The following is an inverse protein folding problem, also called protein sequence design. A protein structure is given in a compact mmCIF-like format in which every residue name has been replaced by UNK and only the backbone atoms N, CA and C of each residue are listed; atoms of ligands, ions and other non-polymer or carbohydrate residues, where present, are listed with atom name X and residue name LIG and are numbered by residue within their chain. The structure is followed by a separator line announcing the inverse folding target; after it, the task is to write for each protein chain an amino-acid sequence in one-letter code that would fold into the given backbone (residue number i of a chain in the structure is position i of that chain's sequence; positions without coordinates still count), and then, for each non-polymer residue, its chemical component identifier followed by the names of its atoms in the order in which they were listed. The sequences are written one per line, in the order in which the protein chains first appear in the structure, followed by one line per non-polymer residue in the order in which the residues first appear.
data_IF_304119311280
#
_entry.id   IF_304119311280
#
_cell.length_a   1.000
_cell.length_b   1.000
_cell.length_c   1.000
_cell.angle_alpha   90.00
_cell.angle_beta   90.00
_cell.angle_gamma   90.00
#
_symmetry.space_group_name_H-M   'P 1'
#
loop_
_entity.id
_entity.type
_entity.pdbx_description
1 polymer ?
#
# COMPACT_ATOMS: atom_id res chain seq x y z
N UNK A 1 -20.03 -13.36 -7.60
CA UNK A 1 -19.18 -13.30 -7.00
C UNK A 1 -18.61 -13.96 -6.06
N UNK A 2 -16.91 -13.51 -5.57
CA UNK A 2 -16.49 -14.63 -5.08
C UNK A 2 -15.96 -14.15 -3.59
N UNK A 3 -15.84 -14.89 -2.58
CA UNK A 3 -15.34 -14.60 -1.14
C UNK A 3 -14.25 -14.18 -0.92
N UNK A 4 -14.25 -13.05 0.02
CA UNK A 4 -12.66 -13.12 0.28
C UNK A 4 -12.59 -12.54 1.54
N UNK A 5 -12.20 -13.41 2.53
CA UNK A 5 -11.56 -13.05 3.71
C UNK A 5 -10.38 -12.23 3.99
N UNK A 6 -9.80 -11.91 5.17
CA UNK A 6 -8.50 -11.54 5.29
C UNK A 6 -7.43 -12.76 5.75
N UNK A 7 -8.39 -13.83 6.22
CA UNK A 7 -7.71 -15.01 6.42
C UNK A 7 -7.40 -15.98 4.59
N UNK A 8 -7.98 -15.42 4.00
CA UNK A 8 -8.03 -16.05 2.46
C UNK A 8 -7.14 -15.34 1.73
N UNK A 9 -6.68 -14.02 2.09
CA UNK A 9 -5.47 -13.44 1.84
C UNK A 9 -4.25 -13.75 2.12
N UNK A 10 -4.15 -13.36 3.97
CA UNK A 10 -3.12 -13.92 4.46
C UNK A 10 -2.42 -15.39 4.42
N UNK A 11 -2.93 -16.71 3.93
CA UNK A 11 -2.77 -17.61 3.41
C UNK A 11 -2.29 -17.97 2.04
N UNK A 12 -2.63 -17.24 1.19
CA UNK A 12 -2.29 -16.62 -0.04
C UNK A 12 -0.67 -16.08 -0.26
N UNK A 13 -0.49 -15.36 1.04
CA UNK A 13 1.21 -14.54 0.85
C UNK A 13 1.82 -14.16 1.97
N UNK A 14 1.33 -15.12 2.97
CA UNK A 14 1.88 -15.45 4.80
C UNK A 14 2.80 -16.33 4.40
N UNK A 15 4.16 -16.99 4.87
CA UNK A 15 4.82 -18.13 5.69
C UNK A 15 6.00 -17.62 6.21
N UNK A 16 5.30 -18.61 7.25
CA UNK A 16 5.82 -18.45 8.78
C UNK A 16 5.54 -17.17 9.87
N UNK A 17 4.15 -16.77 9.41
CA UNK A 17 3.26 -15.11 9.59
C UNK A 17 3.75 -14.30 9.13
N UNK A 18 5.21 -14.17 8.57
CA UNK A 18 5.53 -12.90 7.29
C UNK A 18 4.95 -13.17 5.92
N UNK A 19 5.09 -11.93 5.44
CA UNK A 19 4.77 -11.40 3.52
C UNK A 19 5.70 -12.05 3.44
N UNK A 20 5.89 -12.65 1.87
CA UNK A 20 7.21 -13.82 1.42
C UNK A 20 6.85 -12.97 -0.28
N UNK A 21 7.89 -12.80 -0.62
CA UNK A 21 8.21 -12.77 -2.23
C UNK A 21 7.76 -14.40 -3.03
N UNK A 22 6.84 -14.49 -4.12
CA UNK A 22 7.67 -15.82 -4.36
C UNK A 22 8.19 -16.31 -5.18
N UNK A 23 8.70 -17.20 -5.14
CA UNK A 23 10.02 -17.92 -6.24
C UNK A 23 10.19 -17.22 -7.11
N UNK A 24 9.32 -17.77 -8.39
CA UNK A 24 8.22 -17.06 -9.77
C UNK A 24 9.54 -15.18 -9.78
N UNK A 25 8.43 -14.38 -8.83
CA UNK A 25 8.99 -13.17 -8.46
C UNK A 25 10.28 -12.96 -8.59
N UNK A 26 11.04 -13.71 -7.08
CA UNK A 26 12.54 -13.60 -6.99
C UNK A 26 13.38 -13.69 -8.44
N UNK A 27 13.00 -14.80 -9.05
CA UNK A 27 13.94 -15.25 -10.15
C UNK A 27 13.65 -14.87 -11.13
N UNK A 28 12.63 -13.82 -11.73
CA UNK A 28 12.19 -12.81 -12.75
C UNK A 28 12.63 -11.88 -12.37
N UNK A 29 13.18 -11.40 -10.95
CA UNK A 29 14.24 -9.96 -10.48
C UNK A 29 15.66 -10.81 -10.80
N UNK A 30 15.80 -11.60 -10.45
CA UNK A 30 17.19 -12.03 -11.04
C UNK A 30 17.47 -11.76 -12.05
N UNK A 31 16.55 -12.22 -13.09
CA UNK A 31 16.41 -12.40 -14.69
C UNK A 31 16.80 -10.84 -15.29
N UNK A 32 15.84 -10.33 -14.89
CA UNK A 32 15.71 -8.72 -15.37
C UNK A 32 17.19 -7.78 -14.78
N UNK A 33 17.92 -8.33 -14.26
CA UNK A 33 19.51 -7.31 -13.87
C UNK A 33 20.07 -7.42 -15.12
N UNK A 34 20.81 -5.82 -15.36
CA UNK A 34 21.05 -5.57 -16.36
C UNK A 34 22.90 -5.52 -16.21
N UNK A 35 23.14 -5.07 -14.81
CA UNK A 35 24.09 -5.07 -14.12
C UNK A 35 24.25 -6.62 -13.45
N UNK A 36 25.63 -7.18 -13.69
CA UNK A 36 26.21 -8.12 -13.31
C UNK A 36 27.17 -8.20 -11.88
N UNK A 37 27.51 -6.66 -11.20
CA UNK A 37 28.26 -6.53 -10.42
C UNK A 37 27.66 -6.26 -9.33
N UNK A 38 27.35 -6.88 -7.96
CA UNK A 38 26.59 -6.83 -6.69
C UNK A 38 26.96 -5.66 -5.96
N UNK A 39 28.19 -4.99 -6.08
CA UNK A 39 28.56 -3.96 -5.28
C UNK A 39 28.35 -2.70 -6.19
N UNK A 40 28.39 -2.97 -7.30
CA UNK A 40 27.56 -1.64 -8.12
C UNK A 40 25.98 -1.56 -7.90
N UNK A 41 25.25 -2.52 -7.74
CA UNK A 41 24.21 -2.45 -7.29
C UNK A 41 23.75 -1.88 -5.69
N UNK A 42 24.48 -2.67 -5.11
CA UNK A 42 24.29 -2.29 -3.59
C UNK A 42 24.85 -0.54 -3.41
N UNK A 43 26.13 -0.32 -4.06
CA UNK A 43 26.33 0.68 -3.94
C UNK A 43 25.64 1.92 -4.49
N UNK A 44 24.73 1.71 -5.74
CA UNK A 44 23.40 2.36 -6.06
C UNK A 44 22.32 2.43 -5.15
N UNK A 45 21.67 0.96 -4.58
CA UNK A 45 20.85 1.13 -3.18
C UNK A 45 21.40 2.01 -2.33
N UNK A 46 22.65 2.07 -1.57
CA UNK A 46 23.39 3.03 -0.61
C UNK A 46 22.74 4.86 -0.98
N UNK A 47 23.02 4.92 -2.33
CA UNK A 47 23.30 6.15 -2.64
C UNK A 47 21.43 6.67 -2.70
N UNK A 48 20.33 6.08 -3.43
CA UNK A 48 19.12 6.12 -3.16
C UNK A 48 18.64 6.04 -1.90
N UNK A 49 19.21 4.91 -0.74
CA UNK A 49 18.76 5.36 0.39
C UNK A 49 18.81 6.54 1.00
N UNK A 50 20.25 7.45 0.27
CA UNK A 50 20.68 8.34 0.99
C UNK A 50 19.76 10.09 0.61
N UNK A 51 19.64 9.71 -0.61
CA UNK A 51 18.69 10.28 -1.37
C UNK A 51 17.05 10.83 -0.34
N UNK A 52 16.48 9.14 -0.27
CA UNK A 52 15.26 9.34 0.59
C UNK A 52 15.24 9.47 1.85
N UNK A 53 16.40 9.63 2.50
CA UNK A 53 16.67 10.10 3.78
C UNK A 53 16.78 11.51 3.70
N UNK A 54 16.95 12.11 3.12
CA UNK A 54 16.63 13.74 2.60
C UNK A 54 15.80 14.26 2.88
N UNK A 55 14.87 13.07 2.04
CA UNK A 55 13.58 13.89 2.00
C UNK A 55 12.47 13.01 3.17
N UNK A 56 13.36 12.35 3.93
CA UNK A 56 12.37 11.92 5.34
C UNK A 56 11.66 13.34 6.10
N UNK A 57 12.28 14.15 6.54
CA UNK A 57 11.95 15.07 7.15
C UNK A 57 11.71 16.37 5.93
N UNK A 58 11.63 16.52 4.85
CA UNK A 58 11.35 17.26 4.14
C UNK A 58 9.64 17.79 4.09
N UNK A 59 9.61 18.87 3.66
CA UNK A 59 7.94 19.09 3.43
C UNK A 59 8.04 19.72 2.21
N UNK A 60 8.75 19.47 1.08
CA UNK A 60 9.13 18.99 -0.13
C UNK A 60 8.49 17.62 -1.22
N UNK A 61 8.32 17.99 -1.85
CA UNK A 61 8.04 16.79 -2.98
C UNK A 61 9.70 16.10 -3.27
N UNK A 62 9.81 14.39 -3.51
CA UNK A 62 10.86 14.06 -3.62
C UNK A 62 11.04 14.09 -5.07
N UNK A 63 12.57 14.23 -5.93
CA UNK A 63 12.85 14.53 -6.79
C UNK A 63 13.97 13.49 -7.04
N UNK A 64 13.58 12.19 -7.32
CA UNK A 64 14.56 11.01 -7.86
C UNK A 64 14.51 10.98 -9.12
N UNK A 65 15.65 10.40 -9.88
CA UNK A 65 15.78 10.32 -11.46
C UNK A 65 15.61 8.35 -11.45
N UNK A 66 14.95 8.25 -11.75
CA UNK A 66 14.91 6.75 -11.88
C UNK A 66 15.27 6.13 -13.69
N UNK A 67 16.11 6.60 -14.35
CA UNK A 67 16.38 6.42 -15.70
C UNK A 67 17.56 5.67 -15.87
N UNK A 68 18.54 5.36 -15.19
CA UNK A 68 19.94 4.56 -15.22
C UNK A 68 19.35 2.88 -14.63
N UNK A 69 19.95 2.18 -15.92
CA UNK A 69 19.60 0.93 -15.49
C UNK A 69 20.06 0.30 -14.47
N UNK A 70 21.26 1.05 -13.75
CA UNK A 70 21.94 0.82 -12.44
C UNK A 70 20.98 0.63 -11.22
N UNK A 71 20.25 2.08 -11.58
CA UNK A 71 19.15 2.53 -10.63
C UNK A 71 18.15 1.35 -10.93
N UNK A 72 17.16 1.28 -12.06
CA UNK A 72 16.89 0.61 -11.73
C UNK A 72 16.67 -1.02 -11.69
N UNK A 73 17.86 -1.38 -11.61
CA UNK A 73 18.34 -2.65 -10.61
C UNK A 73 18.49 -2.75 -9.44
N UNK A 74 19.17 -1.77 -8.74
CA UNK A 74 18.68 -0.86 -6.96
C UNK A 74 17.34 -1.43 -6.62
N UNK A 75 16.43 -0.54 -7.99
CA UNK A 75 15.71 0.00 -6.94
C UNK A 75 14.55 -1.69 -7.40
N UNK A 76 14.90 -2.25 -8.07
CA UNK A 76 13.87 -3.76 -8.88
C UNK A 76 14.55 -4.39 -7.47
N UNK A 77 15.83 -4.78 -7.03
CA UNK A 77 16.20 -5.71 -5.71
C UNK A 77 15.89 -5.14 -4.64
N UNK A 78 15.91 -3.95 -4.00
CA UNK A 78 15.91 -3.43 -2.79
C UNK A 78 14.51 -3.30 -2.40
N UNK A 79 13.13 -2.29 -3.62
CA UNK A 79 12.21 -1.58 -3.33
C UNK A 79 10.77 -2.41 -3.82
N UNK A 80 10.80 -2.91 -4.97
CA UNK A 80 10.03 -4.07 -5.48
C UNK A 80 9.35 -5.05 -4.77
N UNK A 81 10.93 -5.93 -4.43
CA UNK A 81 10.61 -6.99 -3.62
C UNK A 81 9.34 -6.56 -1.75
N UNK A 82 9.89 -5.44 -1.81
CA UNK A 82 9.22 -5.08 -0.31
C UNK A 82 8.09 -4.42 -0.76
N UNK A 83 7.43 -3.90 -1.60
CA UNK A 83 6.14 -3.09 -2.40
C UNK A 83 5.42 -3.53 -2.92
N UNK A 84 5.78 -5.34 -3.57
CA UNK A 84 4.55 -5.92 -3.68
C UNK A 84 3.79 -6.29 -2.22
N UNK A 85 3.90 -6.11 -1.36
CA UNK A 85 3.37 -6.75 -0.24
C UNK A 85 2.25 -5.17 0.12
N UNK A 86 1.98 -4.25 -0.62
CA UNK A 86 1.12 -2.96 -0.96
C UNK A 86 -0.03 -3.61 -0.67
N UNK A 87 -0.78 -4.60 -2.26
CA UNK A 87 -1.70 -5.21 -2.20
C UNK A 87 -2.15 -6.06 -1.56
N UNK A 88 -1.42 -6.99 -0.69
CA UNK A 88 -2.00 -7.99 0.36
C UNK A 88 -2.18 -7.12 1.54
N UNK A 89 -1.37 -5.92 2.27
CA UNK A 89 -2.13 -5.26 3.10
C UNK A 89 -3.27 -4.86 3.35
N UNK A 90 -3.73 -3.92 1.91
CA UNK A 90 -4.81 -3.29 1.66
C UNK A 90 -5.83 -4.36 1.35
N UNK A 91 -5.94 -5.56 0.72
CA UNK A 91 -6.79 -5.76 0.53
C UNK A 91 -7.55 -7.44 1.38
N UNK A 92 -6.66 -7.33 2.37
CA UNK A 92 -6.81 -7.97 3.71
C UNK A 92 -7.48 -6.91 4.64
N UNK A 93 -6.94 -5.69 4.43
CA UNK A 93 -7.52 -4.51 4.95
C UNK A 93 -9.39 -4.44 4.87
N UNK A 94 -9.52 -4.39 3.32
CA UNK A 94 -10.69 -3.93 3.20
C UNK A 94 -11.45 -5.17 3.32
N UNK A 95 -10.78 -6.57 3.09
CA UNK A 95 -11.77 -7.75 3.07
C UNK A 95 -12.54 -7.76 4.68
N UNK A 96 -11.94 -6.59 5.58
CA UNK A 96 -13.35 -6.57 6.89
C UNK A 96 -14.51 -5.82 6.39
N UNK A 97 -14.56 -4.39 5.12
CA UNK A 97 -15.67 -4.15 4.71
C UNK A 97 -16.95 -5.04 4.27
N UNK A 98 -18.17 -4.75 4.67
CA UNK A 98 -18.97 -5.46 4.02
C UNK A 98 -19.09 -5.90 2.14
N UNK A 99 -19.30 -4.46 1.64
CA UNK A 99 -19.09 -4.90 0.12
C UNK A 99 -17.59 -5.27 -0.41
N UNK A 100 -16.55 -5.56 0.62
CA UNK A 100 -15.15 -6.43 -0.54
C UNK A 100 -15.22 -7.74 0.30
N UNK A 101 -16.17 -8.26 1.12
CA UNK A 101 -16.25 -9.66 0.94
C UNK A 101 -16.60 -10.48 -0.01
N UNK A 102 -17.90 -9.87 -0.69
CA UNK A 102 -17.75 -10.57 -1.63
C UNK A 102 -17.44 -9.83 -2.90
N UNK A 103 -16.59 -9.90 -3.47
CA UNK A 103 -16.17 -9.15 -4.99
C UNK A 103 -16.62 -9.75 -5.94
N UNK A 104 -16.63 -8.67 -7.29
CA UNK A 104 -16.90 -9.52 -8.13
C UNK A 104 -16.13 -10.46 -8.88
N UNK A 105 -16.46 -11.67 -9.68
CA UNK A 105 -15.56 -12.56 -10.28
C UNK A 105 -14.33 -11.97 -11.61
N UNK A 106 -14.66 -10.86 -12.00
CA UNK A 106 -14.12 -9.92 -12.39
C UNK A 106 -13.95 -8.68 -12.33
N UNK A 107 -12.67 -7.89 -12.32
CA UNK A 107 -13.03 -5.92 -12.18
C UNK A 107 -11.28 -5.68 -12.94
N UNK A 108 -11.49 -4.25 -12.92
CA UNK A 108 -10.71 -3.82 -13.66
C UNK A 108 -9.98 -2.96 -12.38
N UNK A 109 -8.24 -2.96 -12.11
CA UNK A 109 -7.66 -2.38 -11.32
C UNK A 109 -6.87 -1.50 -12.06
N UNK A 110 -6.82 -0.18 -11.17
CA UNK A 110 -6.45 0.67 -11.97
C UNK A 110 -4.29 0.80 -10.95
N UNK A 111 -3.46 0.96 -11.46
CA UNK A 111 -2.15 1.23 -10.55
C UNK A 111 -1.26 2.79 -11.43
N UNK A 112 -1.67 3.99 -10.66
CA UNK A 112 -0.91 5.29 -10.70
C UNK A 112 0.51 5.41 -10.41
N UNK A 113 1.10 5.46 -11.16
CA UNK A 113 2.93 5.44 -10.97
C UNK A 113 3.73 4.64 -10.23
N UNK A 114 2.95 3.49 -11.41
CA UNK A 114 3.34 1.89 -11.23
C UNK A 114 4.69 1.55 -11.05
N UNK A 115 5.32 2.47 -11.60
CA UNK A 115 7.42 2.02 -11.42
C UNK A 115 7.32 0.87 -12.30
N UNK A 116 8.26 0.41 -11.71
CA UNK A 116 8.64 -1.28 -12.11
C UNK A 116 7.58 -2.07 -11.80
N UNK A 117 6.43 -1.93 -11.22
CA UNK A 117 5.11 -2.69 -11.21
C UNK A 117 5.18 -3.67 -9.79
N UNK A 118 5.54 -3.12 -8.70
CA UNK A 118 5.33 -3.96 -7.65
C UNK A 118 4.01 -4.19 -7.08
N UNK A 119 2.56 -3.03 -7.12
CA UNK A 119 1.58 -3.18 -6.55
C UNK A 119 0.99 -4.24 -8.15
N UNK A 120 1.25 -4.43 -9.17
CA UNK A 120 1.13 -5.15 -10.00
C UNK A 120 1.54 -6.63 -9.98
N UNK A 121 3.09 -7.23 -9.67
CA UNK A 121 3.47 -8.05 -9.77
C UNK A 121 2.39 -8.79 -8.31
N UNK A 122 2.58 -7.83 -7.15
CA UNK A 122 1.28 -8.13 -5.99
C UNK A 122 0.09 -8.99 -6.59
N UNK A 123 -0.66 -7.80 -7.17
CA UNK A 123 -1.86 -8.69 -7.50
C UNK A 123 -2.16 -9.73 -8.48
N UNK A 124 -0.95 -9.43 -9.40
CA UNK A 124 -1.04 -11.03 -10.07
C UNK A 124 -0.21 -11.96 -9.23
N UNK A 125 0.30 -12.05 -8.14
CA UNK A 125 0.97 -12.93 -7.45
C UNK A 125 -0.52 -13.28 -6.99
N UNK A 126 -0.88 -12.53 -6.30
CA UNK A 126 -2.07 -12.97 -5.18
C UNK A 126 -3.63 -13.60 -5.56
N UNK A 127 -3.98 -12.90 -7.01
CA UNK A 127 -4.92 -13.72 -7.67
C UNK A 127 -4.32 -15.05 -8.77
N UNK A 128 -2.95 -15.54 -8.58
CA UNK A 128 -3.05 -16.33 -9.12
C UNK A 128 -2.99 -17.82 -8.19
N UNK A 129 -2.76 -17.21 -6.88
CA UNK A 129 -3.88 -18.65 -5.85
C UNK A 129 -5.04 -18.97 -5.96
N UNK A 130 -5.10 -20.03 -5.11
CA UNK A 130 -6.16 -20.51 -5.23
C UNK A 130 -6.43 -20.14 -3.31
N UNK A 131 -7.82 -19.45 -3.32
CA UNK A 131 -9.06 -19.94 -4.00
C UNK A 131 -9.41 -18.25 -4.60
N UNK A 132 -8.40 -17.67 -4.71
CA UNK A 132 -8.42 -16.19 -5.31
C UNK A 132 -8.21 -16.24 -6.99
N UNK A 133 -8.08 -16.92 -7.23
CA UNK A 133 -7.55 -17.71 -8.90
C UNK A 133 -8.95 -17.75 -9.70
N UNK A 134 -10.12 -18.00 -8.79
CA UNK A 134 -11.53 -17.85 -9.47
C UNK A 134 -11.33 -16.21 -9.87
N UNK A 135 -10.84 -14.82 -9.39
CA UNK A 135 -11.01 -13.60 -9.81
C UNK A 135 -10.26 -13.05 -11.15
N UNK A 136 -11.16 -12.51 -12.02
CA UNK A 136 -10.25 -12.38 -13.56
C UNK A 136 -9.72 -10.78 -13.25
N UNK A 137 -9.15 -10.66 -13.19
CA UNK A 137 -8.66 -8.91 -13.04
C UNK A 137 -7.52 -9.07 -14.41
N UNK A 138 -8.16 -7.18 -14.61
CA UNK A 138 -7.42 -6.68 -15.79
C UNK A 138 -6.66 -5.53 -14.95
N UNK A 139 -5.44 -6.08 -15.09
CA UNK A 139 -5.06 -4.18 -14.83
C UNK A 139 -4.46 -3.30 -15.67
N UNK A 140 -4.56 -1.70 -15.14
CA UNK A 140 -3.78 -1.19 -16.08
C UNK A 140 -3.22 0.17 -15.20
N UNK A 141 -1.95 0.66 -16.14
CA UNK A 141 -1.12 1.00 -15.20
C UNK A 141 -0.55 2.19 -16.05
N UNK A 142 -0.46 3.24 -15.26
CA UNK A 142 0.10 4.69 -15.80
C UNK A 142 1.61 5.19 -15.34
N UNK A 143 2.45 5.55 -15.92
CA UNK A 143 3.94 6.00 -15.06
C UNK A 143 4.54 6.71 -16.50
N UNK A 144 5.31 7.77 -15.68
CA UNK A 144 5.94 8.72 -17.14
C UNK A 144 7.20 7.81 -17.12
N UNK A 145 7.96 7.19 -16.79
CA UNK A 145 9.38 6.12 -17.06
C UNK A 145 8.91 5.13 -18.39
N UNK A 146 9.13 5.45 -19.28
CA UNK A 146 9.55 4.25 -20.13
C UNK A 146 10.20 3.16 -19.51
N UNK A 147 10.95 3.30 -19.08
CA UNK A 147 12.49 2.50 -18.62
C UNK A 147 11.97 2.03 -17.55
N UNK A 148 10.82 2.43 -16.87
CA UNK A 148 10.78 1.48 -15.48
C UNK A 148 9.04 0.57 -15.94
N UNK A 149 8.56 1.20 -17.14
CA UNK A 149 7.54 0.44 -17.47
C UNK A 149 8.19 -0.75 -18.65
N UNK A 150 8.98 -0.59 -19.32
CA UNK A 150 9.77 -1.81 -19.55
C UNK A 150 10.39 -2.60 -18.56
N UNK A 151 10.92 -2.26 -17.67
CA UNK A 151 11.41 -3.13 -16.62
C UNK A 151 9.80 -4.13 -16.02
N UNK A 152 9.47 -3.27 -16.37
CA UNK A 152 7.81 -4.32 -15.27
C UNK A 152 7.22 -5.32 -16.47
N UNK A 153 7.73 -4.74 -17.57
CA UNK A 153 6.73 -6.22 -18.43
C UNK A 153 7.97 -7.05 -18.63
N UNK A 154 9.15 -6.77 -18.39
CA UNK A 154 9.88 -8.17 -18.50
C UNK A 154 9.76 -8.92 -17.12
N UNK A 155 10.09 -8.26 -16.22
CA UNK A 155 9.54 -9.36 -14.76
C UNK A 155 8.18 -9.38 -14.95
N UNK A 156 6.92 -9.21 -15.60
CA UNK A 156 5.29 -9.82 -15.82
C UNK A 156 5.78 -10.84 -16.30
N UNK A 157 6.73 -10.87 -17.86
CA UNK A 157 7.05 -11.97 -18.37
C UNK A 157 8.00 -13.16 -17.63
N UNK A 158 8.89 -12.84 -17.66
CA UNK A 158 9.85 -13.91 -16.92
C UNK A 158 9.26 -14.19 -15.56
N UNK A 159 8.76 -13.99 -14.76
CA UNK A 159 7.70 -14.37 -13.56
C UNK A 159 6.54 -15.54 -14.42
N UNK A 160 6.16 -15.67 -15.61
CA UNK A 160 5.36 -16.27 -16.40
C UNK A 160 4.02 -15.91 -16.33
N UNK A 161 3.79 -14.89 -15.66
CA UNK A 161 2.40 -14.73 -15.80
C UNK A 161 1.68 -13.97 -17.11
N UNK A 162 0.14 -13.96 -17.09
CA UNK A 162 -0.24 -13.57 -18.56
C UNK A 162 -0.04 -12.15 -18.37
N UNK A 163 1.33 -11.44 -19.49
CA UNK A 163 1.29 -9.85 -19.57
C UNK A 163 -0.24 -9.67 -20.73
N UNK A 164 -1.00 -10.30 -21.23
CA UNK A 164 -2.14 -10.07 -21.99
C UNK A 164 -3.17 -9.02 -20.43
N UNK A 165 -3.05 -9.52 -19.58
CA UNK A 165 -3.99 -9.25 -18.55
C UNK A 165 -3.33 -7.13 -17.98
N UNK A 166 -2.09 -7.35 -18.25
CA UNK A 166 -1.80 -5.68 -18.05
C UNK A 166 -1.81 -4.90 -19.32
N UNK A 167 -2.55 -3.79 -19.16
CA UNK A 167 -2.34 -2.34 -20.19
C UNK A 167 -1.27 -1.51 -19.42
N UNK A 168 -0.38 -0.99 -20.34
CA UNK A 168 0.90 -0.03 -20.25
C UNK A 168 0.54 1.03 -21.04
N UNK A 169 0.38 2.41 -19.97
CA UNK A 169 0.41 3.31 -20.93
C UNK A 169 1.62 4.46 -19.72
N UNK A 170 2.36 5.18 -21.15
CA UNK A 170 3.45 5.70 -20.71
C UNK A 170 2.58 7.29 -20.82
N UNK A 171 2.43 7.98 -18.96
CA UNK A 171 1.51 9.49 -19.13
C UNK A 171 2.16 9.71 -17.22
N UNK A 172 2.21 11.00 -17.73
CA UNK A 172 2.51 11.85 -16.33
C UNK A 172 1.25 12.10 -15.75
N UNK A 173 1.51 11.78 -14.63
CA UNK A 173 0.47 12.23 -13.56
C UNK A 173 0.02 13.68 -13.42
N UNK A 174 1.25 14.79 -13.80
CA UNK A 174 0.94 15.74 -13.52
C UNK A 174 -0.03 16.63 -14.74
N UNK A 175 -0.32 15.75 -15.77
CA UNK A 175 -1.31 16.08 -16.80
C UNK A 175 -2.45 15.22 -15.96
N UNK A 176 -3.22 15.53 -15.16
CA UNK A 176 -4.29 14.67 -14.75
C UNK A 176 -5.37 14.41 -15.45
N UNK A 177 -5.55 15.59 -16.42
CA UNK A 177 -6.83 15.39 -17.27
C UNK A 177 -6.21 14.10 -18.45
N UNK A 178 -5.00 13.81 -19.37
CA UNK A 178 -4.89 13.18 -19.91
C UNK A 178 -4.57 11.68 -19.02
N UNK A 179 -4.27 11.70 -17.59
CA UNK A 179 -4.54 10.54 -17.36
C UNK A 179 -5.72 10.04 -17.19
N UNK A 180 -6.60 10.68 -16.74
CA UNK A 180 -8.34 10.39 -16.78
C UNK A 180 -9.08 10.26 -17.50
N UNK A 181 -8.70 10.50 -18.81
CA UNK A 181 -8.55 10.75 -19.94
C UNK A 181 -8.51 8.63 -20.79
N UNK A 182 -7.15 8.57 -20.50
CA UNK A 182 -6.43 7.56 -20.85
C UNK A 182 -7.27 6.60 -19.85
N UNK A 183 -7.62 6.06 -19.01
CA UNK A 183 -7.90 5.49 -17.43
C UNK A 183 -9.22 5.04 -18.18
N UNK A 184 -9.94 5.99 -18.72
CA UNK A 184 -11.43 5.59 -19.31
C UNK A 184 -11.73 4.52 -19.87
N UNK A 185 -10.36 4.53 -20.96
CA UNK A 185 -10.47 3.37 -22.00
C UNK A 185 -10.89 2.04 -21.77
N UNK A 186 -10.27 1.67 -20.27
CA UNK A 186 -10.25 0.39 -19.61
C UNK A 186 -10.84 0.24 -18.28
N UNK A 187 -11.50 1.17 -17.93
CA UNK A 187 -12.34 1.79 -16.61
C UNK A 187 -13.52 1.14 -17.07
N UNK A 188 -14.58 1.35 -15.90
CA UNK A 188 -14.24 1.77 -14.49
C UNK A 188 -13.55 0.85 -14.01
N UNK A 189 -12.85 1.07 -12.77
CA UNK A 189 -11.96 0.63 -12.12
C UNK A 189 -12.56 0.30 -10.46
N UNK A 190 -12.80 -1.12 -10.20
CA UNK A 190 -12.71 -1.61 -8.69
C UNK A 190 -11.95 -1.40 -7.75
N UNK A 191 -10.90 -0.86 -8.24
CA UNK A 191 -9.54 -1.03 -7.17
C UNK A 191 -8.61 0.26 -7.90
N UNK A 192 -8.58 1.26 -7.21
CA UNK A 192 -7.79 1.86 -7.79
C UNK A 192 -6.06 2.10 -7.06
N UNK A 193 -5.12 2.09 -6.76
CA UNK A 193 -3.92 2.03 -6.49
C UNK A 193 -3.17 3.43 -6.53
N UNK A 194 -2.40 3.45 -5.94
CA UNK A 194 -1.29 5.13 -5.92
C UNK A 194 -0.60 4.96 -4.26
N UNK A 195 0.98 4.21 -4.85
CA UNK A 195 1.90 3.69 -4.46
C UNK A 195 3.21 4.31 -4.21
N UNK A 196 3.60 4.89 -3.20
CA UNK A 196 5.37 5.54 -3.12
C UNK A 196 4.97 6.09 -4.37
N UNK A 197 3.84 7.15 -5.14
CA UNK A 197 4.24 7.93 -6.31
C UNK A 197 3.82 9.59 -5.92
N UNK A 198 2.91 9.69 -4.75
CA UNK A 198 2.45 11.00 -4.25
C UNK A 198 3.77 11.77 -3.76
N UNK A 199 4.15 10.79 -2.71
CA UNK A 199 5.91 11.27 -2.13
C UNK A 199 6.64 12.48 -3.39
N UNK A 200 6.20 12.33 -5.03
CA UNK A 200 7.07 13.44 -6.19
C UNK A 200 5.91 13.86 -6.73
N UNK A 201 5.02 14.02 -6.31
CA UNK A 201 3.83 14.92 -7.05
C UNK A 201 3.53 16.26 -6.33
N UNK A 202 3.50 17.33 -6.55
CA UNK A 202 3.12 19.03 -5.90
C UNK A 202 1.57 18.54 -5.37
N UNK A 203 1.19 18.97 -4.25
CA UNK A 203 0.11 18.77 -3.36
C UNK A 203 -1.10 19.24 -4.34
N UNK A 204 -1.16 19.91 -5.34
CA UNK A 204 -2.26 20.55 -5.97
C UNK A 204 -2.34 19.07 -7.16
N UNK A 205 -1.56 18.80 -7.59
CA UNK A 205 -1.68 17.40 -8.66
C UNK A 205 -2.12 16.36 -7.82
N UNK A 206 -1.64 16.27 -6.76
CA UNK A 206 -2.58 14.92 -6.11
C UNK A 206 -3.81 15.34 -5.59
N UNK A 207 -4.56 16.39 -5.05
CA UNK A 207 -5.75 17.23 -5.12
C UNK A 207 -6.75 17.00 -6.20
N UNK A 208 -5.99 17.40 -7.64
CA UNK A 208 -6.98 17.23 -8.75
C UNK A 208 -7.19 15.84 -8.98
N UNK A 209 -5.83 14.82 -8.57
CA UNK A 209 -6.11 13.21 -9.07
C UNK A 209 -7.59 12.65 -7.91
N UNK A 210 -6.91 13.25 -6.81
CA UNK A 210 -8.62 12.72 -6.30
C UNK A 210 -9.90 13.15 -6.27
N UNK A 211 -9.75 14.80 -6.40
CA UNK A 211 -11.04 15.25 -7.20
C UNK A 211 -11.19 14.51 -8.67
N UNK A 212 -10.50 13.91 -9.00
CA UNK A 212 -11.54 13.03 -10.34
C UNK A 212 -10.99 11.93 -10.50
N UNK A 213 -10.42 11.12 -9.15
CA UNK A 213 -10.59 9.65 -9.53
C UNK A 213 -12.15 8.86 -9.33
N UNK A 214 -13.56 9.31 -8.83
CA UNK A 214 -14.56 9.17 -9.14
C UNK A 214 -15.56 8.96 -9.92
N UNK A 215 -14.55 9.84 -11.28
CA UNK A 215 -15.09 9.49 -12.56
C UNK A 215 -14.97 8.00 -13.15
N UNK A 216 -14.09 7.80 -12.72
CA UNK A 216 -13.56 6.06 -13.20
C UNK A 216 -13.47 5.04 -12.12
N UNK A 217 -14.17 5.19 -11.00
CA UNK A 217 -13.85 4.17 -9.89
C UNK A 217 -15.88 3.52 -10.36
N UNK A 218 -15.34 2.07 -9.84
CA UNK A 218 -16.48 1.12 -10.38
C UNK A 218 -17.77 1.23 -8.63
N UNK A 219 -18.88 1.06 -9.05
CA UNK A 219 -19.83 0.90 -7.95
C UNK A 219 -19.29 0.44 -6.87
N UNK A 220 -19.22 0.61 -6.01
CA UNK A 220 -18.34 -0.30 -4.68
C UNK A 220 -17.10 -0.50 -4.41
N UNK A 221 -16.00 0.64 -5.51
CA UNK A 221 -14.79 0.78 -5.61
C UNK A 221 -14.00 1.22 -4.47
N UNK A 222 -12.74 0.60 -4.17
CA UNK A 222 -11.96 1.41 -3.44
C UNK A 222 -10.53 2.12 -4.37
N UNK A 223 -10.34 3.38 -3.62
CA UNK A 223 -9.13 3.68 -4.21
C UNK A 223 -7.76 3.87 -2.38
N UNK A 224 -6.61 3.41 -2.68
CA UNK A 224 -5.97 2.90 -1.89
C UNK A 224 -4.63 3.31 -2.38
N UNK A 225 -3.87 4.22 -1.50
CA UNK A 225 -2.74 5.39 -1.39
C UNK A 225 -2.23 5.13 0.17
N UNK A 226 -1.24 4.53 -0.63
CA UNK A 226 0.18 3.95 0.47
C UNK A 226 1.59 4.17 -0.14
N UNK A 227 1.72 5.36 1.00
CA UNK A 227 2.92 6.08 0.75
C UNK A 227 4.00 5.80 1.88
N UNK A 228 5.06 5.97 1.66
CA UNK A 228 6.53 6.02 2.22
C UNK A 228 6.37 6.81 3.61
N UNK A 229 6.48 6.68 5.00
CA UNK A 229 6.36 7.62 6.08
C UNK A 229 7.38 9.21 6.34
N UNK A 230 7.08 10.25 5.20
CA UNK A 230 7.69 11.42 5.27
C UNK A 230 6.78 12.21 5.90
N UNK A 231 7.49 13.42 6.08
CA UNK A 231 6.71 14.79 6.74
C UNK A 231 6.03 15.72 5.73
N UNK A 232 6.45 15.40 4.52
CA UNK A 232 5.52 15.88 3.59
C UNK A 232 4.14 15.14 3.19
N UNK A 233 4.34 13.87 3.15
CA UNK A 233 3.02 13.17 3.04
C UNK A 233 2.13 13.20 4.06
N UNK A 234 2.60 13.54 5.62
CA UNK A 234 1.63 13.56 6.39
C UNK A 234 0.55 14.33 6.26
N UNK A 235 1.01 15.75 5.84
CA UNK A 235 0.47 16.86 5.47
C UNK A 235 -0.75 16.87 4.17
N UNK A 236 -0.18 15.70 3.23
CA UNK A 236 -0.51 15.27 2.10
C UNK A 236 -2.25 14.59 2.28
N UNK A 237 -1.68 13.76 2.93
CA UNK A 237 -2.96 12.73 3.39
C UNK A 237 -3.95 13.54 3.78
N UNK A 238 -3.81 13.70 4.99
CA UNK A 238 -5.08 14.72 5.65
C UNK A 238 -6.06 15.46 4.37
N UNK A 239 -4.87 16.43 4.08
CA UNK A 239 -5.65 16.99 2.45
C UNK A 239 -6.42 16.52 1.79
N UNK A 240 -5.57 15.47 1.43
CA UNK A 240 -6.80 14.51 0.32
C UNK A 240 -7.73 13.24 0.59
N UNK A 241 -7.86 13.39 2.13
CA UNK A 241 -8.69 12.56 3.07
C UNK A 241 -10.16 13.82 3.02
N UNK A 242 -10.16 15.09 3.69
CA UNK A 242 -10.67 16.09 3.47
C UNK A 242 -11.03 16.48 1.87
N UNK A 243 -9.96 16.65 0.84
CA UNK A 243 -10.68 16.17 -0.68
C UNK A 243 -11.78 15.44 -0.54
N UNK A 244 -11.28 14.42 -0.68
CA UNK A 244 -12.13 13.13 -1.10
C UNK A 244 -13.68 13.07 -0.15
N UNK A 245 -13.82 13.36 0.59
CA UNK A 245 -15.13 13.58 1.30
C UNK A 245 -15.69 14.73 0.37
N UNK A 246 -14.97 15.97 0.05
CA UNK A 246 -15.96 17.02 -1.00
C UNK A 246 -16.51 16.38 -2.49
N UNK A 247 -16.21 14.93 -2.57
CA UNK A 247 -16.22 14.79 -3.85
C UNK A 247 -17.13 13.28 -3.58
N UNK A 248 -17.79 12.98 -2.36
CA UNK A 248 -18.66 11.83 -1.95
C UNK A 248 -17.79 11.10 -1.71
N UNK A 249 -16.50 10.74 -1.53
CA UNK A 249 -15.73 9.22 -0.74
C UNK A 249 -15.50 9.46 0.80
N UNK A 250 -15.50 8.52 1.36
CA UNK A 250 -15.42 8.46 2.67
C UNK A 250 -14.21 7.51 3.19
N UNK A 251 -13.39 8.26 4.39
CA UNK A 251 -12.63 7.26 4.79
C UNK A 251 -12.86 6.08 5.40
N UNK A 252 -12.06 5.49 4.99
CA UNK A 252 -12.78 3.76 5.39
C UNK A 252 -11.55 3.11 6.25
N UNK A 253 -9.87 3.59 6.17
CA UNK A 253 -9.06 3.62 6.88
C UNK A 253 -7.90 4.73 6.85
N UNK A 254 -7.50 5.27 8.10
CA UNK A 254 -7.14 4.68 8.90
C UNK A 254 -8.03 5.08 9.90
N UNK A 255 -8.03 6.83 10.10
CA UNK A 255 -9.35 7.42 10.83
C UNK A 255 -10.10 8.43 10.06
N UNK A 256 -11.14 8.76 10.61
CA UNK A 256 -11.94 9.72 10.01
C UNK A 256 -11.30 11.16 9.86
N UNK A 257 -11.88 11.88 8.58
CA UNK A 257 -10.88 13.51 8.75
C UNK A 257 -11.56 14.15 9.37
N UNK A 258 -11.99 14.34 10.67
CA UNK A 258 -12.82 15.03 11.40
C UNK A 258 -11.78 15.05 12.84
N UNK A 259 -10.60 14.67 12.71
CA UNK A 259 -9.56 14.76 13.46
C UNK A 259 -8.65 13.89 14.15
N UNK A 260 -7.32 14.30 13.90
CA UNK A 260 -6.32 13.22 14.52
C UNK A 260 -5.67 14.14 16.28
N UNK A 261 -6.46 13.86 17.30
CA UNK A 261 -6.01 14.68 18.12
C UNK A 261 -4.93 15.46 18.90
N UNK A 262 -4.29 15.34 17.41
CA UNK A 262 -2.43 15.82 17.78
C UNK A 262 -2.55 17.28 17.22
N UNK A 263 -3.27 17.88 18.25
CA UNK A 263 -2.27 19.34 18.68
C UNK A 263 -0.75 19.13 19.57
N UNK A 264 -0.63 17.47 19.95
CA UNK A 264 0.22 17.43 21.01
C UNK A 264 1.40 16.81 20.07
N UNK A 265 1.34 16.21 18.76
CA UNK A 265 2.53 15.63 17.77
C UNK A 265 2.81 16.24 16.79
N UNK A 266 3.03 16.79 15.60
CA UNK A 266 3.07 17.46 14.87
C UNK A 266 3.25 16.83 13.45
N UNK A 267 2.02 15.84 13.34
CA UNK A 267 2.28 14.97 12.26
C UNK A 267 1.68 12.99 11.90
N UNK A 268 0.51 13.64 12.77
CA UNK A 268 -0.46 12.20 13.03
C UNK A 268 -1.24 11.97 11.27
N UNK A 269 -0.99 10.73 10.32
CA UNK A 269 -2.05 10.24 9.51
C UNK A 269 -1.92 8.97 9.61
N UNK A 270 -1.93 8.07 10.72
CA UNK A 270 -1.47 6.74 10.51
C UNK A 270 -0.73 5.94 9.58
N UNK A 271 0.39 5.59 10.41
CA UNK A 271 1.76 4.87 9.56
C UNK A 271 1.70 3.40 10.38
N UNK A 272 2.05 1.98 9.57
CA UNK A 272 2.00 0.81 9.88
C UNK A 272 3.39 0.46 9.74
N UNK A 273 4.02 -0.72 10.21
CA UNK A 273 4.74 -1.19 9.47
C UNK A 273 4.64 -2.26 9.37
N UNK A 274 5.05 -3.97 8.89
CA UNK A 274 5.01 -4.68 8.25
C UNK A 274 6.17 -5.31 8.02
N UNK A 275 6.46 -6.19 8.72
CA UNK A 275 7.56 -7.45 8.35
C UNK A 275 7.33 -7.97 7.63
N UNK A 276 8.14 -8.73 6.82
CA UNK A 276 8.48 -9.62 5.49
C UNK A 276 9.74 -10.19 5.53
N UNK A 277 9.75 -11.66 4.89
CA UNK A 277 11.07 -12.01 4.75
C UNK A 277 11.42 -11.86 3.10
N UNK A 278 12.68 -11.40 3.52
CA UNK A 278 13.35 -11.11 2.25
C UNK A 278 13.63 -12.09 1.46
N UNK A 279 13.92 -11.76 -0.08
CA UNK A 279 13.62 -13.04 -1.13
C UNK A 279 15.16 -13.56 -1.04
N UNK A 280 16.07 -13.25 -0.88
CA UNK A 280 17.61 -13.45 -0.85
C UNK A 280 17.80 -13.45 -2.40
N UNK A 281 17.83 -12.44 -3.06
CA UNK A 281 18.21 -12.40 -4.07
C UNK A 281 19.63 -12.79 -4.37
N UNK A 282 19.97 -13.18 -5.52
CA UNK A 282 21.65 -13.30 -6.44
C UNK A 282 21.52 -12.06 -7.86
N UNK A 283 22.75 -11.38 -7.68
CA UNK A 283 23.30 -11.10 -8.64
C UNK A 283 24.48 -12.08 -9.43
N UNK A 284 24.47 -12.46 -10.26
CA UNK A 284 25.21 -13.37 -11.04
C UNK A 284 25.91 -14.48 -10.30
N UNK A 285 24.60 -15.20 -9.78
CA UNK A 285 24.75 -15.98 -8.88
C UNK A 285 25.43 -16.33 -7.23
N UNK A 286 25.59 -14.50 -7.25
CA UNK A 286 26.29 -14.50 -5.68
C UNK A 286 25.34 -14.14 -5.21
N UNK A 287 24.67 -14.58 -3.69
CA UNK A 287 23.60 -13.91 -2.80
C UNK A 287 24.17 -12.39 -2.53
N UNK A 288 23.46 -11.33 -2.05
CA UNK A 288 23.83 -10.00 -2.14
C UNK A 288 24.46 -9.86 -0.66
N UNK A 289 24.95 -9.07 -0.36
CA UNK A 289 26.14 -9.08 0.71
C UNK A 289 25.34 -7.93 1.93
N UNK A 290 24.60 -6.98 1.25
CA UNK A 290 23.07 -6.40 1.86
C UNK A 290 22.01 -6.75 1.70
N UNK A 291 21.04 -7.20 2.74
CA UNK A 291 19.96 -7.36 2.67
C UNK A 291 19.19 -6.70 3.40
N UNK A 292 18.13 -5.28 2.89
CA UNK A 292 17.91 -4.08 3.74
C UNK A 292 17.11 -5.31 4.26
N UNK A 293 17.09 -5.34 6.11
CA UNK A 293 16.47 -5.69 7.34
C UNK A 293 15.28 -4.36 7.04
N UNK A 294 15.26 -3.90 6.73
CA UNK A 294 14.13 -2.91 6.61
C UNK A 294 12.43 -3.29 6.73
N UNK A 295 11.62 -2.61 7.57
CA UNK A 295 10.05 -3.45 7.50
C UNK A 295 9.33 -1.94 6.13
N UNK A 296 8.53 -2.86 6.08
CA UNK A 296 7.59 -1.83 5.21
C UNK A 296 7.08 -1.10 6.11
N UNK A 297 7.48 0.02 5.94
CA UNK A 297 6.86 1.43 6.79
C UNK A 297 6.07 2.43 5.61
N UNK A 298 4.81 2.27 6.19
CA UNK A 298 3.75 2.89 5.28
C UNK A 298 2.87 3.78 6.10
N UNK A 299 2.57 4.84 5.23
CA UNK A 299 0.87 5.56 5.55
C UNK A 299 0.02 5.44 4.91
N UNK A 300 -0.82 4.89 4.66
CA UNK A 300 -2.03 4.58 4.53
C UNK A 300 -3.87 5.28 4.60
N UNK A 301 -3.80 5.60 3.03
CA UNK A 301 -5.47 5.97 3.02
C UNK A 301 -6.16 4.70 2.16
N UNK A 302 -7.29 4.80 2.71
CA UNK A 302 -8.43 3.97 1.97
C UNK A 302 -9.37 4.51 2.24
N UNK A 303 -9.74 4.85 0.40
CA UNK A 303 -11.03 5.43 0.15
C UNK A 303 -12.16 4.69 0.01
N UNK A 304 -13.44 4.70 0.25
CA UNK A 304 -14.77 4.09 -0.17
C UNK A 304 -15.77 5.22 -0.93
N UNK A 305 -16.76 4.33 -1.66
CA UNK A 305 -17.86 5.20 -2.03
C UNK A 305 -19.20 5.07 -0.85
N UNK A 306 -18.53 4.03 0.03
CA UNK A 306 -19.66 3.61 1.37
C UNK A 306 -19.04 4.81 2.43
N UNK A 307 -20.16 5.28 2.99
CA UNK A 307 -19.78 5.95 4.53
C UNK A 307 -19.83 5.31 5.87
N UNK A 308 -18.55 4.24 5.50
CA UNK A 308 -18.33 3.13 6.55
C UNK A 308 -17.15 2.87 6.46
N UNK A 309 -16.92 3.36 7.81
CA UNK A 309 -15.27 3.17 8.67
C UNK A 309 -15.22 1.92 8.80
N UNK A 310 -13.81 1.30 9.12
CA UNK A 310 -13.36 0.03 9.27
C UNK A 310 -13.82 -0.19 10.90
N UNK A 311 -13.77 1.35 11.78
CA UNK A 311 -14.52 1.19 13.23
C UNK A 311 -16.23 1.00 13.05
N UNK A 312 -17.06 1.17 12.31
CA UNK A 312 -18.43 0.21 11.91
C UNK A 312 -18.27 -0.82 11.73
N UNK A 313 -17.76 -0.91 10.82
CA UNK A 313 -17.41 -2.71 10.62
C UNK A 313 -17.31 -3.62 12.20
N UNK A 314 -16.17 -2.95 12.85
CA UNK A 314 -16.02 -3.73 14.05
C UNK A 314 -17.25 -3.87 14.81
N UNK A 315 -17.55 -2.37 15.30
CA UNK A 315 -18.47 -2.03 15.93
C UNK A 315 -19.95 -2.70 15.80
N UNK A 316 -20.20 -3.17 14.45
CA UNK A 316 -21.12 -3.95 14.16
C UNK A 316 -21.12 -5.31 14.62
N UNK A 317 -19.44 -6.13 14.39
CA UNK A 317 -19.23 -7.45 15.05
C UNK A 317 -19.56 -7.65 16.38
N UNK A 318 -19.22 -6.85 16.94
CA UNK A 318 -18.99 -6.91 18.71
C UNK A 318 -19.52 -5.56 19.01
N UNK A 319 -20.51 -5.58 19.39
CA UNK A 319 -21.85 -4.49 19.70
C UNK A 319 -21.33 -4.20 21.10
N UNK A 320 -20.95 -2.89 22.09
CA UNK A 320 -20.76 -2.94 22.98
C UNK A 320 -19.35 -2.19 23.77
N UNK A 321 -18.24 -2.88 22.57
CA UNK A 321 -16.96 -2.27 22.50
C UNK A 321 -17.06 -1.05 21.82
N UNK A 322 -15.69 0.11 22.22
CA UNK A 322 -15.25 1.11 21.92
C UNK A 322 -14.01 1.12 20.88
N UNK A 323 -14.59 1.45 19.88
CA UNK A 323 -13.11 0.93 18.37
C UNK A 323 -12.19 2.35 18.61
N UNK A 324 -11.11 2.35 18.73
CA UNK A 324 -9.78 2.95 18.25
C UNK A 324 -8.75 2.02 17.67
N UNK A 325 -7.70 3.21 17.28
CA UNK A 325 -6.42 2.29 16.43
C UNK A 325 -5.27 2.64 17.35
N UNK A 326 -4.31 1.81 17.65
CA UNK A 326 -3.02 1.75 18.02
C UNK A 326 -2.34 2.92 17.84
N UNK A 327 -2.09 3.61 18.55
CA UNK A 327 -1.53 5.06 17.67
C UNK A 327 0.11 5.32 18.32
N UNK A 328 0.74 4.98 19.48
CA UNK A 328 1.37 4.44 20.21
C UNK A 328 2.07 3.33 20.83
N UNK A 329 2.78 2.57 20.85
CA UNK A 329 3.46 1.34 21.00
C UNK A 329 4.68 1.06 22.02
N UNK A 330 5.58 2.17 21.78
CA UNK A 330 6.93 2.38 22.75
C UNK A 330 6.93 2.77 24.00
N UNK A 331 7.43 2.68 24.91
CA UNK A 331 7.84 2.94 26.40
C UNK A 331 6.69 2.71 27.13
N UNK A 332 6.32 3.74 28.73
CA UNK A 332 5.63 3.49 29.35
C UNK A 332 3.97 4.50 28.73
N UNK A 333 4.50 5.10 27.46
CA UNK A 333 3.26 5.95 26.69
C UNK A 333 2.64 5.03 25.92
N UNK A 334 0.89 4.65 26.51
CA UNK A 334 0.83 3.28 25.28
C UNK A 334 -0.43 4.32 24.93
N UNK A 335 -1.07 4.72 23.52
CA UNK A 335 -2.56 5.39 23.59
C UNK A 335 -2.85 4.27 22.27
N UNK A 336 -4.21 4.85 22.60
CA UNK A 336 -5.20 4.61 21.30
C UNK A 336 -5.71 5.40 20.79
N UNK A 337 -5.89 6.12 19.71
CA UNK A 337 -6.94 7.25 18.97
C UNK A 337 -8.38 6.48 18.97
N UNK A 338 -8.94 6.99 19.95
CA UNK A 338 -10.22 6.77 19.76
C UNK A 338 -11.37 8.40 19.77
N UNK A 339 -11.98 8.26 18.54
CA UNK A 339 -12.37 9.12 17.86
C UNK A 339 -11.70 10.55 17.95
N UNK A 340 -11.31 11.86 18.63
CA UNK A 340 -10.69 12.66 18.48
C UNK A 340 -9.86 12.75 19.73
N UNK A 341 -9.81 11.36 20.15
CA UNK A 341 -8.83 11.27 21.58
C UNK A 341 -8.10 10.40 21.82
N UNK A 342 -6.71 10.72 22.55
CA UNK A 342 -6.32 9.76 23.25
C UNK A 342 -6.13 9.13 24.24
N UNK A 343 -6.48 7.92 23.91
CA UNK A 343 -6.70 7.18 25.64
C UNK A 343 -5.49 6.14 26.02
N UNK A 344 -4.92 6.53 27.00
CA UNK A 344 -4.06 5.37 27.53
C UNK A 344 -4.48 4.46 27.43
N UNK A 345 -3.87 3.38 27.45
CA UNK A 345 -4.36 1.60 27.71
C UNK A 345 -3.14 0.86 27.92
N UNK A 346 -4.19 -0.31 28.91
CA UNK A 346 -3.37 -1.51 29.20
C UNK A 346 -3.29 -2.55 28.06
N UNK A 347 -1.93 -2.95 27.69
CA UNK A 347 -1.85 -4.35 27.26
C UNK A 347 -2.71 -5.28 27.96
N UNK A 348 -3.08 -6.42 27.30
CA UNK A 348 -3.71 -8.12 27.74
C UNK A 348 -2.84 -8.71 27.05
N UNK A 349 -2.19 -9.39 27.46
CA UNK A 349 -1.27 -10.23 26.67
C UNK A 349 -2.04 -11.55 26.68
N UNK A 350 -3.34 -11.71 27.16
CA UNK A 350 -4.24 -12.75 26.93
C UNK A 350 -4.61 -12.75 25.56
N UNK A 351 -5.32 -11.52 25.55
CA UNK A 351 -6.00 -11.12 24.08
C UNK A 351 -5.27 -10.73 23.11
N UNK A 352 -3.46 -10.36 22.99
CA UNK A 352 -2.65 -10.73 22.07
C UNK A 352 -1.07 -10.53 22.67
N UNK A 353 -0.15 -11.55 22.02
CA UNK A 353 1.08 -11.57 22.49
C UNK A 353 2.03 -10.41 22.00
N UNK A 354 0.86 -9.39 21.17
CA UNK A 354 1.68 -8.45 20.20
C UNK A 354 0.69 -6.94 19.94
N UNK A 355 1.33 -6.37 20.44
CA UNK A 355 0.25 -4.96 19.58
C UNK A 355 0.98 -3.89 18.68
N UNK A 356 0.98 -4.15 17.47
CA UNK A 356 1.18 -2.74 16.42
C UNK A 356 0.23 -1.80 16.31
N UNK A 357 1.67 -0.86 15.79
CA UNK A 357 0.38 0.36 15.36
C UNK A 357 -0.48 0.56 14.31
N UNK A 358 -1.04 0.84 14.61
CA UNK A 358 -2.50 1.06 13.26
C UNK A 358 -3.38 -0.32 13.35
N UNK A 359 -3.05 -0.81 14.55
CA UNK A 359 -4.25 -2.37 14.39
C UNK A 359 -5.09 -1.71 15.53
N UNK A 360 -6.63 -2.23 14.89
CA UNK A 360 -7.61 -1.81 15.65
C UNK A 360 -7.91 -2.55 17.06
N UNK A 361 -8.74 -1.96 17.58
CA UNK A 361 -8.46 -2.38 19.39
C UNK A 361 -9.86 -2.06 19.57
N UNK A 362 -11.08 -3.32 20.03
CA UNK A 362 -12.48 -3.02 20.71
C UNK A 362 -11.61 -2.62 22.53
N UNK A 363 -12.59 -1.65 22.67
CA UNK A 363 -12.14 -1.53 24.47
C UNK A 363 -13.70 -1.40 24.94
N UNK A 364 -13.46 -2.14 26.45
CA UNK A 364 -14.58 -2.19 27.04
C UNK A 364 -15.14 -0.55 28.11
N UNK A 365 -16.31 -0.10 28.11
CA UNK A 365 -16.67 1.14 29.30
C UNK A 365 -15.32 1.79 30.17
N UNK A 366 -14.42 0.52 30.37
CA UNK A 366 -13.53 1.04 31.64
C UNK A 366 -12.00 0.64 30.95
N UNK A 367 -12.07 0.93 29.49
CA UNK A 367 -10.65 0.94 28.60
C UNK A 367 -9.78 0.17 28.69
N UNK A 368 -9.95 -1.08 29.05
CA UNK A 368 -9.56 -2.73 28.70
C UNK A 368 -9.93 -3.20 27.66
N UNK A 369 -8.70 -3.49 26.85
CA UNK A 369 -8.77 -4.51 25.61
C UNK A 369 -9.60 -5.53 26.00
N UNK A 370 -10.40 -5.79 24.81
CA UNK A 370 -11.12 -7.15 24.51
C UNK A 370 -11.05 -7.99 23.41
N UNK A 371 -10.81 -6.89 22.56
CA UNK A 371 -10.64 -7.32 21.15
C UNK A 371 -8.77 -6.52 20.38
N UNK A 372 -8.71 -7.68 19.50
CA UNK A 372 -7.42 -7.30 19.36
C UNK A 372 -7.75 -7.45 17.21
N UNK A 373 -7.41 -6.43 16.70
CA UNK A 373 -7.43 -7.15 15.22
C UNK A 373 -6.09 -6.56 14.71
N UNK A 374 -5.18 -7.45 14.04
CA UNK A 374 -3.88 -7.08 13.12
C UNK A 374 -4.11 -6.38 11.76
N UNK A 375 -3.59 -5.50 11.65
CA UNK A 375 -3.88 -4.67 10.68
C UNK A 375 -2.79 -4.49 9.67
#
# INVERSE_FOLDING_TARGET
MALITPSTIEKSCKRNGLFYVPDRVKTSIEDCLVNDDENAITGEYLRLLEDFRKYRTSIQPAHIEYRSPLTLDAYTVYYLSRYMFIPFVALRDLAHHPYFQNVPRSFNVLDLGSGTGAVVLGLLSLFSNTPLSQIATKITTLDCCAEALGRQKDLIEKAGFNSKQVHHYEQDLCDTDSCIKLAKKDGPYYLIFIANCLTELEHEVSKNLIQRLPEILADNGAIIIAEAQRNYIKKLIKTLAETAEECGLHVYYPCSSTGCPSDYGIYCWVWRYHEYDFPHIKVNNQPLQEEPRDKLILSWLILTQQDISIYDTFAKKHPGLSWGSISQCTGTDRSICYGNQSLPFKMDYDVSPRYTRGSIVGLSNRYEVKEYYEM
#
